data_IF_371180190427
#
_entry.id   IF_371180190427
#
_cell.length_a   1.000
_cell.length_b   1.000
_cell.length_c   1.000
_cell.angle_alpha   90.00
_cell.angle_beta   90.00
_cell.angle_gamma   90.00
#
_symmetry.space_group_name_H-M   'P 1'
#
loop_
_entity.id
_entity.type
_entity.pdbx_description
1 polymer ?
#
# COMPACT_ATOMS: atom_id res chain seq x y z
N UNK A 1 1.55 17.38 -19.35
CA UNK A 1 2.90 17.03 -17.95
C UNK A 1 3.35 15.58 -17.69
N UNK A 2 4.00 14.88 -18.08
CA UNK A 2 4.44 13.14 -17.63
C UNK A 2 4.46 13.74 -15.90
N UNK A 3 3.63 12.40 -15.33
CA UNK A 3 3.84 12.80 -13.85
C UNK A 3 4.50 11.53 -12.82
N UNK A 4 5.96 11.30 -12.85
CA UNK A 4 6.37 9.85 -12.28
C UNK A 4 7.27 10.97 -11.21
N UNK A 5 6.98 9.98 -10.46
CA UNK A 5 7.94 10.20 -9.35
C UNK A 5 8.73 8.96 -8.09
N UNK A 6 9.77 8.98 -7.74
CA UNK A 6 10.71 8.14 -7.01
C UNK A 6 11.16 8.77 -5.41
N UNK A 7 11.22 8.36 -4.97
CA UNK A 7 11.55 8.53 -3.17
C UNK A 7 12.12 7.47 -2.48
N UNK A 8 13.29 7.98 -1.78
CA UNK A 8 14.19 6.69 -1.67
C UNK A 8 14.29 7.12 0.14
N UNK A 9 14.93 6.43 0.84
CA UNK A 9 15.14 6.27 2.57
C UNK A 9 13.82 5.72 3.55
N UNK A 10 14.49 5.19 4.27
CA UNK A 10 13.75 4.40 5.39
C UNK A 10 12.93 5.95 6.10
N UNK A 11 11.61 5.72 6.78
CA UNK A 11 11.05 6.08 7.80
C UNK A 11 11.36 7.48 7.42
N UNK A 12 11.45 7.96 6.27
CA UNK A 12 11.25 9.53 5.98
C UNK A 12 9.88 10.01 5.69
N UNK A 13 9.17 9.37 5.38
CA UNK A 13 7.32 9.77 5.36
C UNK A 13 7.16 9.30 4.11
N UNK A 14 7.64 8.16 2.93
CA UNK A 14 7.43 8.33 1.18
C UNK A 14 5.95 8.27 1.32
N UNK A 15 5.38 7.22 2.13
CA UNK A 15 3.99 6.78 1.89
C UNK A 15 3.05 8.19 2.25
N UNK A 16 3.47 9.32 3.53
CA UNK A 16 2.65 10.41 3.66
C UNK A 16 2.74 11.56 2.40
N UNK A 17 4.39 11.10 1.73
CA UNK A 17 4.33 11.95 0.68
C UNK A 17 3.11 11.68 -0.60
N UNK A 18 3.29 10.34 -0.96
CA UNK A 18 2.70 10.49 -2.14
C UNK A 18 1.31 10.52 -1.68
N UNK A 19 0.67 10.01 -0.30
CA UNK A 19 -0.73 10.51 -0.14
C UNK A 19 -1.09 12.44 -0.41
N UNK A 20 0.29 13.02 0.19
CA UNK A 20 -0.45 14.66 0.01
C UNK A 20 -0.13 15.14 -1.32
N UNK A 21 0.79 14.37 -2.06
CA UNK A 21 0.89 14.44 -3.87
C UNK A 21 -0.73 13.86 -4.05
N UNK A 22 -1.47 12.87 -4.00
CA UNK A 22 -2.98 13.13 -4.38
C UNK A 22 -4.00 14.16 -3.41
N UNK A 23 -3.68 14.40 -2.46
CA UNK A 23 -4.40 15.42 -1.94
C UNK A 23 -4.13 16.85 -2.50
N UNK A 24 -2.76 17.05 -2.41
CA UNK A 24 -2.66 18.49 -3.29
C UNK A 24 -2.75 18.46 -4.97
N UNK A 25 -2.84 17.20 -5.59
CA UNK A 25 -3.60 17.21 -6.62
C UNK A 25 -5.08 17.18 -6.65
N UNK A 26 -5.64 16.84 -5.61
CA UNK A 26 -7.36 16.56 -5.18
C UNK A 26 -7.52 15.53 -6.45
N UNK A 27 -6.71 13.98 -6.51
CA UNK A 27 -6.93 12.56 -7.18
C UNK A 27 -7.14 11.49 -6.08
N UNK A 28 -7.94 11.13 -6.21
CA UNK A 28 -7.71 9.84 -5.30
C UNK A 28 -6.25 8.83 -4.96
N UNK A 29 -6.13 8.28 -4.33
CA UNK A 29 -4.84 7.63 -4.30
C UNK A 29 -5.09 6.08 -3.87
N UNK A 30 -4.39 5.05 -4.80
CA UNK A 30 -4.13 3.91 -4.58
C UNK A 30 -3.03 2.95 -4.11
N UNK A 31 -2.29 2.62 -3.42
CA UNK A 31 -1.07 1.48 -3.46
C UNK A 31 -1.12 0.83 -3.86
N UNK A 32 -0.03 -0.09 -3.99
CA UNK A 32 0.50 -1.56 -4.36
C UNK A 32 1.87 -1.70 -3.62
N UNK A 33 2.02 -2.21 -2.72
CA UNK A 33 2.95 -3.34 -2.43
C UNK A 33 3.55 -4.13 -2.95
N UNK A 34 5.08 -4.23 -3.37
CA UNK A 34 5.77 -5.28 -3.91
C UNK A 34 6.51 -6.10 -2.85
N UNK A 35 6.71 -6.82 -3.42
CA UNK A 35 7.25 -8.10 -2.78
C UNK A 35 8.24 -8.78 -3.36
N UNK A 36 9.33 -9.64 -2.23
CA UNK A 36 10.23 -10.71 -3.31
C UNK A 36 9.64 -11.94 -4.80
N UNK A 37 8.21 -12.09 -4.21
CA UNK A 37 7.39 -12.87 -5.15
C UNK A 37 6.41 -12.16 -5.94
N UNK A 38 6.50 -11.14 -6.08
CA UNK A 38 6.04 -9.97 -6.81
C UNK A 38 6.05 -10.29 -8.70
N UNK A 39 5.12 -10.95 -9.65
CA UNK A 39 4.72 -10.86 -11.09
C UNK A 39 4.52 -9.95 -11.74
N UNK A 40 4.77 -9.93 -12.88
CA UNK A 40 4.04 -8.81 -13.83
C UNK A 40 2.59 -8.86 -13.43
N UNK A 41 1.58 -10.07 -13.40
CA UNK A 41 0.19 -10.43 -13.28
C UNK A 41 0.03 -9.55 -12.18
N UNK A 42 0.75 -9.74 -11.28
CA UNK A 42 0.47 -8.97 -9.54
C UNK A 42 0.23 -7.48 -10.04
N UNK A 43 0.81 -6.81 -11.03
CA UNK A 43 0.92 -5.43 -11.64
C UNK A 43 -0.31 -5.05 -11.97
N UNK A 44 -0.40 -6.10 -13.36
CA UNK A 44 -1.47 -5.86 -14.86
C UNK A 44 -2.88 -6.51 -14.35
N UNK A 45 -2.69 -7.26 -13.75
CA UNK A 45 -4.32 -7.72 -12.92
C UNK A 45 -4.12 -9.29 -13.34
N UNK A 46 -4.80 -9.97 -12.70
CA UNK A 46 -4.85 -11.64 -12.25
C UNK A 46 -5.92 -12.03 -12.88
N UNK A 47 -6.33 -13.38 -14.04
CA UNK A 47 -7.23 -14.60 -13.75
C UNK A 47 -7.49 -15.30 -12.62
N UNK A 48 -8.81 -14.72 -11.75
CA UNK A 48 -8.75 -15.57 -10.35
C UNK A 48 -10.13 -16.33 -10.25
N UNK A 49 -10.76 -17.75 -9.67
CA UNK A 49 -11.50 -17.89 -9.38
C UNK A 49 -12.71 -17.19 -9.07
N UNK A 50 -13.94 -17.38 -9.38
CA UNK A 50 -15.02 -16.61 -9.33
C UNK A 50 -15.91 -17.06 -8.16
N UNK A 51 -15.25 -17.32 -7.25
CA UNK A 51 -16.04 -17.27 -6.26
C UNK A 51 -17.46 -16.96 -5.69
N UNK A 52 -17.23 -15.83 -6.11
CA UNK A 52 -18.76 -14.85 -5.63
C UNK A 52 -19.85 -15.30 -6.94
N UNK A 53 -19.46 -16.49 -7.84
CA UNK A 53 -20.25 -17.10 -9.16
C UNK A 53 -21.57 -17.43 -7.91
N UNK A 54 -22.70 -16.89 -8.65
CA UNK A 54 -24.22 -16.96 -8.12
C UNK A 54 -24.06 -17.70 -6.94
N UNK A 55 -24.97 -17.49 -5.96
CA UNK A 55 -25.75 -18.21 -5.13
C UNK A 55 -26.85 -18.52 -5.61
N UNK A 56 -26.37 -19.95 -5.32
CA UNK A 56 -27.52 -20.44 -6.28
C UNK A 56 -28.05 -20.06 -8.12
N UNK A 57 -27.62 -21.36 -9.06
CA UNK A 57 -28.78 -21.25 -9.88
C UNK A 57 -30.49 -21.23 -9.47
N UNK A 58 -30.66 -19.74 -9.50
CA UNK A 58 -32.08 -19.82 -9.13
C UNK A 58 -32.64 -20.86 -9.78
N UNK A 59 -33.59 -21.76 -9.60
CA UNK A 59 -34.34 -23.21 -10.67
C UNK A 59 -35.24 -22.57 -11.14
N UNK A 60 -35.12 -22.48 -12.39
CA UNK A 60 -35.72 -22.03 -13.90
C UNK A 60 -38.03 -21.60 -13.05
N UNK A 61 -37.84 -22.72 -12.15
CA UNK A 61 -39.21 -22.74 -11.44
C UNK A 61 -39.54 -21.77 -10.23
N UNK A 62 -38.32 -21.46 -9.71
CA UNK A 62 -38.22 -20.06 -9.07
C UNK A 62 -38.22 -18.60 -9.42
N UNK A 63 -38.22 -18.62 -10.36
CA UNK A 63 -38.40 -17.05 -11.70
C UNK A 63 -38.94 -16.10 -11.03
N UNK A 64 -39.28 -14.69 -10.79
CA UNK A 64 -40.08 -14.19 -10.59
C UNK A 64 -41.26 -13.73 -11.63
N UNK A 65 -42.34 -13.93 -11.16
CA UNK A 65 -43.68 -13.56 -12.36
C UNK A 65 -43.30 -12.65 -12.69
N UNK A 66 -43.62 -11.95 -14.10
CA UNK A 66 -43.57 -10.69 -14.96
C UNK A 66 -44.57 -9.77 -14.24
N UNK A 67 -45.56 -9.89 -13.28
CA UNK A 67 -46.93 -8.98 -12.68
C UNK A 67 -45.68 -9.13 -10.95
N UNK A 68 -45.07 -9.45 -10.78
CA UNK A 68 -43.84 -9.10 -9.43
C UNK A 68 -43.12 -7.98 -10.14
N UNK A 69 -42.60 -8.17 -11.08
CA UNK A 69 -41.20 -7.62 -11.09
C UNK A 69 -41.70 -6.14 -11.82
N UNK A 70 -42.88 -6.04 -12.59
CA UNK A 70 -43.74 -4.66 -12.55
C UNK A 70 -44.54 -3.90 -11.60
N UNK A 71 -44.62 -4.92 -10.33
CA UNK A 71 -45.45 -4.10 -9.32
C UNK A 71 -44.22 -3.92 -8.04
N UNK A 72 -43.52 -4.37 -8.12
CA UNK A 72 -42.22 -4.25 -6.87
C UNK A 72 -40.78 -4.52 -7.54
N UNK A 73 -40.50 -3.86 -8.29
CA UNK A 73 -38.77 -4.30 -8.81
C UNK A 73 -37.99 -4.13 -7.61
N UNK A 74 -37.95 -3.33 -6.43
CA UNK A 74 -36.62 -3.44 -5.55
C UNK A 74 -37.03 -4.77 -4.69
N UNK A 75 -37.97 -5.20 -4.62
CA UNK A 75 -38.27 -6.85 -3.98
C UNK A 75 -37.72 -7.47 -4.60
N UNK A 76 -37.83 -7.65 -5.86
CA UNK A 76 -37.17 -8.77 -6.98
C UNK A 76 -36.29 -8.62 -7.13
N UNK A 77 -35.14 -7.53 -7.28
CA UNK A 77 -33.99 -7.22 -7.36
C UNK A 77 -33.46 -7.71 -6.43
N UNK A 78 -33.65 -7.61 -5.04
CA UNK A 78 -33.16 -8.40 -3.64
C UNK A 78 -33.08 -9.76 -3.86
N UNK A 79 -34.43 -10.59 -3.79
CA UNK A 79 -34.66 -11.86 -4.44
C UNK A 79 -33.46 -12.54 -5.19
N UNK A 80 -33.47 -11.47 -6.08
CA UNK A 80 -32.17 -11.91 -7.59
C UNK A 80 -30.93 -11.77 -7.07
N UNK A 81 -30.40 -10.85 -5.82
CA UNK A 81 -29.20 -10.29 -6.05
C UNK A 81 -28.68 -10.43 -4.52
N UNK A 82 -29.74 -10.26 -3.58
CA UNK A 82 -29.73 -10.65 -1.83
C UNK A 82 -29.32 -9.26 -1.30
N UNK A 83 -29.56 -7.61 -2.24
CA UNK A 83 -29.43 -6.41 -1.69
C UNK A 83 -30.68 -6.07 -2.27
N UNK A 84 -30.76 -5.45 -1.09
CA UNK A 84 -31.74 -3.78 -1.37
C UNK A 84 -31.90 -2.59 -1.39
N UNK A 85 -32.22 -2.46 -3.06
CA UNK A 85 -32.01 -1.21 -3.21
C UNK A 85 -33.05 -0.38 -3.79
N UNK A 86 -33.90 0.53 -3.36
CA UNK A 86 -35.02 1.30 -3.77
C UNK A 86 -35.11 2.14 -4.48
N UNK A 87 -33.89 2.07 -4.98
CA UNK A 87 -33.73 3.01 -6.68
C UNK A 87 -34.12 1.73 -8.27
N UNK A 88 -34.37 0.69 -7.70
CA UNK A 88 -34.15 -0.25 -8.66
C UNK A 88 -35.44 -0.20 -9.63
N UNK A 89 -35.46 -0.18 -11.14
CA UNK A 89 -36.31 0.14 -11.95
C UNK A 89 -36.61 -1.97 -12.52
N UNK A 90 -37.59 -1.66 -13.48
CA UNK A 90 -37.74 -2.76 -14.15
C UNK A 90 -37.18 -3.41 -14.81
N UNK A 91 -36.58 -1.94 -15.59
CA UNK A 91 -35.17 -2.33 -16.66
C UNK A 91 -34.01 -3.08 -16.31
N UNK A 92 -33.50 -2.32 -14.37
CA UNK A 92 -32.72 -3.26 -13.84
C UNK A 92 -32.63 -4.63 -13.37
N UNK A 93 -34.01 -5.33 -12.86
CA UNK A 93 -34.42 -6.34 -12.82
C UNK A 93 -34.52 -7.24 -14.04
N UNK A 94 -34.88 -6.87 -15.65
CA UNK A 94 -34.64 -7.59 -16.10
C UNK A 94 -33.47 -7.99 -17.47
N UNK A 95 -32.71 -6.55 -16.98
CA UNK A 95 -31.34 -6.84 -17.24
C UNK A 95 -30.50 -7.84 -16.46
N UNK A 96 -30.41 -7.90 -14.65
CA UNK A 96 -30.20 -9.03 -13.82
C UNK A 96 -30.74 -10.27 -14.25
N UNK A 97 -31.83 -10.55 -14.65
CA UNK A 97 -32.82 -12.00 -15.47
C UNK A 97 -31.83 -12.55 -16.68
N UNK A 98 -31.56 -11.95 -17.84
CA UNK A 98 -30.96 -12.04 -18.65
C UNK A 98 -29.57 -12.22 -18.15
N UNK A 99 -28.87 -11.19 -17.41
CA UNK A 99 -27.24 -11.92 -16.91
C UNK A 99 -27.56 -13.58 -16.36
N UNK A 100 -28.19 -13.71 -15.38
CA UNK A 100 -28.95 -14.97 -14.88
C UNK A 100 -29.05 -16.26 -15.96
N UNK A 101 -29.90 -15.74 -17.01
CA UNK A 101 -29.97 -16.79 -17.90
C UNK A 101 -29.28 -16.62 -19.05
N UNK A 102 -28.38 -15.85 -19.24
CA UNK A 102 -26.83 -16.23 -20.34
C UNK A 102 -26.12 -17.40 -19.35
N UNK A 103 -25.63 -16.81 -17.94
CA UNK A 103 -24.72 -17.34 -17.16
C UNK A 103 -25.42 -18.87 -17.26
N UNK A 104 -26.38 -18.88 -16.92
CA UNK A 104 -26.91 -20.24 -16.86
C UNK A 104 -26.99 -21.54 -18.18
N UNK A 105 -27.01 -20.49 -19.52
CA UNK A 105 -26.69 -21.42 -20.58
C UNK A 105 -25.61 -21.78 -20.60
N UNK A 106 -24.06 -20.75 -20.37
CA UNK A 106 -22.92 -21.10 -20.63
C UNK A 106 -22.48 -22.17 -18.94
N UNK A 107 -23.03 -22.34 -18.41
CA UNK A 107 -23.12 -23.65 -17.47
C UNK A 107 -23.15 -24.51 -18.34
N UNK A 108 -24.46 -24.70 -18.84
CA UNK A 108 -24.44 -25.84 -19.50
C UNK A 108 -23.42 -26.71 -20.78
N UNK A 109 -23.08 -25.42 -21.07
CA UNK A 109 -21.79 -25.80 -21.80
C UNK A 109 -20.38 -26.74 -21.82
N UNK A 110 -20.42 -25.73 -20.33
CA UNK A 110 -19.31 -26.61 -19.06
C UNK A 110 -19.04 -26.96 -17.55
N UNK A 111 -19.78 -28.31 -17.24
CA UNK A 111 -19.96 -28.90 -16.34
C UNK A 111 -19.37 -28.94 -15.11
N UNK A 112 -17.77 -29.07 -15.73
CA UNK A 112 -16.93 -28.74 -14.86
C UNK A 112 -15.99 -27.68 -14.70
N UNK A 113 -15.80 -26.54 -15.58
CA UNK A 113 -15.23 -25.01 -15.81
C UNK A 113 -15.27 -24.59 -14.37
N UNK A 114 -14.36 -24.04 -13.73
CA UNK A 114 -13.94 -23.21 -12.87
C UNK A 114 -14.14 -21.57 -13.22
N UNK A 115 -15.24 -20.69 -13.53
CA UNK A 115 -15.12 -19.54 -14.17
C UNK A 115 -14.57 -18.71 -13.16
N UNK A 116 -13.65 -18.44 -14.48
CA UNK A 116 -12.10 -17.64 -14.04
C UNK A 116 -12.97 -16.15 -14.35
N UNK A 117 -12.82 -15.28 -13.33
CA UNK A 117 -12.76 -13.51 -13.43
C UNK A 117 -11.80 -12.73 -13.82
N UNK A 118 -11.30 -11.75 -14.83
CA UNK A 118 -10.02 -11.09 -14.48
C UNK A 118 -10.46 -9.97 -13.47
N UNK A 119 -9.33 -9.77 -12.89
CA UNK A 119 -9.54 -8.39 -11.61
C UNK A 119 -8.56 -7.30 -11.80
N UNK A 120 -8.99 -6.53 -12.31
CA UNK A 120 -7.93 -5.13 -12.14
C UNK A 120 -7.08 -4.48 -10.63
N UNK A 121 -6.19 -4.61 -11.35
CA UNK A 121 -5.35 -4.32 -9.83
C UNK A 121 -4.91 -2.47 -9.60
N UNK A 122 -5.04 -2.52 -8.35
CA UNK A 122 -4.94 -0.74 -8.13
C UNK A 122 -4.04 0.24 -9.14
N UNK A 123 -3.42 -0.67 -9.68
CA UNK A 123 -2.00 0.18 -10.76
C UNK A 123 -2.99 0.41 -11.89
N UNK A 124 -3.80 -0.74 -12.34
CA UNK A 124 -4.84 -0.46 -13.32
C UNK A 124 -6.06 0.31 -13.64
N UNK A 125 -6.44 0.19 -12.17
CA UNK A 125 -8.03 1.11 -11.97
C UNK A 125 -7.49 2.61 -11.81
N UNK A 126 -5.67 2.88 -11.45
CA UNK A 126 -5.67 4.19 -11.43
C UNK A 126 -4.70 4.37 -12.73
N UNK A 127 -4.50 3.86 -13.76
CA UNK A 127 -4.61 4.19 -15.14
C UNK A 127 -5.73 4.32 -15.66
N UNK A 128 -6.88 3.64 -15.66
CA UNK A 128 -7.84 3.94 -15.89
C UNK A 128 -8.27 4.95 -15.63
N UNK A 129 -8.89 5.36 -14.54
CA UNK A 129 -9.39 6.38 -13.60
C UNK A 129 -8.45 7.85 -13.53
N UNK A 130 -7.02 7.59 -13.74
CA UNK A 130 -6.76 9.05 -13.37
C UNK A 130 -6.24 9.47 -11.72
N UNK A 131 -5.94 8.30 -11.06
CA UNK A 131 -5.67 8.28 -9.59
C UNK A 131 -4.04 8.29 -9.36
N UNK A 132 -3.44 8.46 -8.28
CA UNK A 132 -2.09 8.74 -7.78
C UNK A 132 -2.02 7.36 -7.51
N UNK A 133 -1.14 6.78 -8.13
CA UNK A 133 -0.84 5.26 -7.89
C UNK A 133 0.38 5.29 -7.37
N UNK A 134 0.59 4.56 -6.04
CA UNK A 134 1.97 4.47 -5.09
C UNK A 134 2.65 3.07 -5.02
N UNK A 135 3.71 2.54 -6.06
CA UNK A 135 4.12 1.11 -6.20
C UNK A 135 5.54 1.51 -4.73
N UNK A 136 4.91 0.94 -4.21
CA UNK A 136 6.09 0.42 -2.56
C UNK A 136 6.77 -0.62 -2.97
N UNK A 137 7.89 -0.60 -2.41
CA UNK A 137 9.12 -1.36 -2.39
C UNK A 137 9.72 -2.19 -3.60
N UNK A 138 9.48 -1.89 -5.24
CA UNK A 138 10.01 -2.46 -5.94
C UNK A 138 10.71 -2.63 -6.25
N UNK A 139 11.80 -2.64 -5.48
CA UNK A 139 13.42 -3.14 -5.51
C UNK A 139 13.46 -4.04 -4.52
N UNK A 140 12.51 -4.67 -4.00
CA UNK A 140 12.26 -5.80 -3.07
C UNK A 140 11.87 -7.12 -4.44
N UNK A 141 11.56 -6.52 -5.31
CA UNK A 141 10.80 -7.63 -6.47
C UNK A 141 12.19 -8.64 -6.95
N UNK A 142 12.43 -9.87 -6.46
CA UNK A 142 13.20 -10.85 -6.97
C UNK A 142 14.03 -10.68 -8.52
N UNK A 143 12.96 -10.90 -9.35
CA UNK A 143 13.21 -10.25 -10.59
C UNK A 143 12.83 -8.92 -11.02
N UNK A 144 14.02 -8.23 -11.24
CA UNK A 144 14.04 -6.80 -11.81
C UNK A 144 13.85 -6.67 -13.16
N UNK A 145 13.55 -7.83 -13.87
CA UNK A 145 12.88 -7.83 -15.34
C UNK A 145 11.52 -7.73 -15.51
N UNK A 146 10.48 -7.84 -13.89
CA UNK A 146 8.96 -7.93 -14.19
C UNK A 146 8.64 -5.77 -13.87
N UNK A 147 9.50 -5.33 -13.65
CA UNK A 147 9.33 -4.19 -14.08
C UNK A 147 9.29 -3.56 -15.03
N UNK A 148 10.28 -4.05 -16.09
CA UNK A 148 10.25 -3.87 -17.21
C UNK A 148 9.21 -4.10 -18.30
N UNK A 149 8.37 -4.88 -17.89
CA UNK A 149 6.49 -5.16 -18.48
C UNK A 149 5.59 -3.79 -18.20
N UNK A 150 6.11 -2.75 -17.47
CA UNK A 150 5.35 -1.35 -17.18
C UNK A 150 6.38 -0.41 -18.17
N UNK A 151 7.08 -0.57 -18.91
CA UNK A 151 7.91 0.21 -20.06
C UNK A 151 7.12 0.87 -20.87
N UNK A 152 5.82 0.44 -21.29
CA UNK A 152 5.47 0.65 -22.18
C UNK A 152 4.40 1.97 -22.21
N UNK A 153 3.82 1.01 -20.26
CA UNK A 153 2.94 2.12 -19.76
C UNK A 153 3.84 3.69 -18.98
N UNK A 154 4.96 3.29 -18.54
CA UNK A 154 5.88 4.50 -18.28
C UNK A 154 6.13 5.54 -19.88
N UNK A 155 7.01 4.91 -20.83
CA UNK A 155 6.97 5.76 -22.05
C UNK A 155 5.89 6.74 -22.57
N UNK A 156 6.67 6.86 -23.75
CA UNK A 156 5.66 8.17 -24.44
C UNK A 156 4.48 7.31 -25.06
N UNK A 157 4.55 5.70 -25.42
CA UNK A 157 3.22 5.17 -25.50
C UNK A 157 2.14 5.56 -24.42
N UNK A 158 2.47 5.00 -23.01
CA UNK A 158 1.33 5.12 -22.43
C UNK A 158 0.49 4.03 -22.16
N UNK A 159 1.03 3.29 -22.45
CA UNK A 159 -0.40 1.90 -22.77
C UNK A 159 0.37 1.03 -22.70
N UNK A 160 -0.45 -0.03 -21.61
CA UNK A 160 -0.29 -1.50 -21.12
C UNK A 160 -1.38 -2.45 -21.97
N UNK A 161 -0.79 -4.10 -22.13
CA UNK A 161 -1.55 -4.57 -22.22
C UNK A 161 -1.93 -5.85 -21.35
N UNK A 162 -3.18 -5.95 -21.08
CA UNK A 162 -3.97 -6.89 -19.33
C UNK A 162 -3.60 -8.08 -20.14
N UNK A 163 -3.52 -9.48 -19.17
CA UNK A 163 -4.21 -10.76 -19.75
C UNK A 163 -5.31 -11.24 -20.65
N UNK A 164 -5.97 -10.02 -20.55
CA UNK A 164 -7.36 -10.20 -21.12
C UNK A 164 -6.85 -9.67 -22.39
N UNK A 165 -6.05 -9.14 -23.35
CA UNK A 165 -5.96 -9.01 -24.70
C UNK A 165 -5.91 -7.66 -24.38
N UNK A 166 -6.95 -6.94 -23.65
CA UNK A 166 -7.28 -5.64 -23.47
C UNK A 166 -6.22 -4.64 -24.10
N UNK A 167 -5.68 -3.59 -24.32
CA UNK A 167 -5.10 -2.26 -24.41
C UNK A 167 -5.30 -0.91 -24.02
N UNK A 168 -4.83 -0.34 -22.54
CA UNK A 168 -5.39 -0.68 -21.55
C UNK A 168 -4.68 1.17 -21.49
N UNK A 169 -5.51 2.42 -22.33
CA UNK A 169 -4.36 3.81 -22.50
C UNK A 169 -4.14 4.40 -20.95
N UNK A 170 -2.96 5.15 -20.71
CA UNK A 170 -2.75 5.96 -18.89
C UNK A 170 -3.73 7.26 -19.20
N UNK A 171 -4.44 7.53 -18.48
CA UNK A 171 -5.42 8.75 -18.22
C UNK A 171 -3.98 9.54 -17.61
N UNK A 172 -4.45 10.88 -18.44
CA UNK A 172 -3.35 12.22 -18.52
C UNK A 172 -3.52 12.53 -16.75
N UNK A 173 -4.29 12.16 -15.87
CA UNK A 173 -4.07 12.69 -14.95
C UNK A 173 -3.49 11.78 -13.84
N UNK A 174 -3.43 10.49 -14.25
CA UNK A 174 -2.55 9.65 -13.79
C UNK A 174 -1.21 10.13 -13.05
N UNK A 175 -0.78 9.50 -12.02
CA UNK A 175 0.33 9.94 -11.22
C UNK A 175 1.06 8.74 -10.45
N UNK A 176 2.46 8.04 -11.43
CA UNK A 176 2.70 6.51 -10.60
C UNK A 176 3.73 7.52 -9.51
N UNK A 177 3.51 7.14 -8.59
CA UNK A 177 4.74 7.23 -7.52
C UNK A 177 5.33 5.81 -7.42
N UNK A 178 6.99 5.68 -6.81
CA UNK A 178 7.10 4.39 -6.76
C UNK A 178 8.38 4.92 -5.38
N UNK A 179 7.90 3.97 -4.48
CA UNK A 179 8.36 4.28 -3.17
C UNK A 179 9.66 3.46 -3.01
N UNK A 180 10.50 3.43 -2.66
CA UNK A 180 11.79 2.37 -2.26
C UNK A 180 12.89 2.90 -1.05
N UNK A 181 13.26 1.82 -0.83
CA UNK A 181 14.62 1.95 0.67
C UNK A 181 15.71 1.52 -0.31
N UNK A 182 16.69 2.18 -0.30
CA UNK A 182 17.83 2.08 -0.53
C UNK A 182 18.71 0.84 0.41
N UNK A 183 19.13 1.36 1.65
CA UNK A 183 19.48 0.98 2.42
C UNK A 183 19.05 -0.33 3.12
N UNK A 184 18.49 -1.05 2.94
CA UNK A 184 17.36 -2.55 3.12
C UNK A 184 18.09 -3.48 2.61
N UNK A 185 18.56 -4.78 3.63
CA UNK A 185 19.25 -5.85 2.96
C UNK A 185 17.82 -6.86 2.58
N UNK A 186 18.02 -6.79 1.40
CA UNK A 186 17.16 -7.59 0.31
C UNK A 186 16.49 -6.79 -0.58
N UNK A 187 16.99 -5.24 -0.64
CA UNK A 187 16.81 -4.37 -1.78
C UNK A 187 18.01 -4.96 -2.72
N UNK A 188 17.25 -4.72 -4.03
CA UNK A 188 17.70 -4.48 -5.18
C UNK A 188 18.16 -3.18 -6.18
N UNK A 189 19.10 -2.57 -6.85
CA UNK A 189 19.01 -1.71 -7.14
C UNK A 189 18.03 -1.75 -8.77
N UNK A 190 17.28 -0.73 -8.51
CA UNK A 190 16.19 -0.76 -9.77
C UNK A 190 16.94 -0.72 -11.12
N UNK A 191 16.00 -1.59 -11.68
CA UNK A 191 16.28 -1.64 -13.23
C UNK A 191 16.40 0.14 -13.58
N UNK A 192 17.79 0.21 -14.49
CA UNK A 192 17.98 1.72 -14.84
C UNK A 192 16.79 1.95 -15.89
N UNK A 193 16.65 0.87 -16.78
CA UNK A 193 15.28 1.11 -17.74
C UNK A 193 14.17 1.81 -17.59
N UNK A 194 13.54 1.43 -16.38
CA UNK A 194 12.70 2.29 -15.22
C UNK A 194 12.97 3.37 -14.94
N UNK A 195 14.26 3.56 -14.06
CA UNK A 195 14.61 4.58 -13.99
C UNK A 195 15.03 5.81 -14.67
N UNK A 196 15.33 5.37 -15.90
CA UNK A 196 15.40 6.48 -16.84
C UNK A 196 13.92 7.07 -17.58
N UNK A 197 13.04 5.96 -17.26
CA UNK A 197 11.69 7.15 -17.08
C UNK A 197 10.63 7.87 -16.30
N UNK A 198 11.79 7.64 -15.24
CA UNK A 198 10.99 9.06 -13.87
C UNK A 198 11.07 10.32 -14.60
N UNK A 199 10.40 11.01 -14.45
CA UNK A 199 10.45 12.31 -14.47
C UNK A 199 10.71 13.15 -13.23
N UNK A 200 11.04 12.05 -12.49
CA UNK A 200 11.79 13.10 -11.17
C UNK A 200 12.33 11.94 -10.23
N UNK A 201 13.61 11.80 -9.63
CA UNK A 201 13.98 11.45 -8.80
C UNK A 201 14.46 12.11 -7.96
N UNK A 202 13.96 11.44 -6.14
CA UNK A 202 13.44 12.52 -5.02
C UNK A 202 14.41 11.42 -4.14
N UNK A 203 14.97 11.26 -3.40
CA UNK A 203 16.12 11.35 -2.64
C UNK A 203 15.80 12.25 -1.16
N UNK A 204 14.59 11.36 -0.16
CA UNK A 204 14.48 11.62 1.20
C UNK A 204 15.44 11.49 2.17
N UNK A 205 15.41 12.52 2.53
CA UNK A 205 16.74 12.88 3.64
C UNK A 205 16.06 12.18 5.22
N UNK A 206 16.10 11.65 5.86
CA UNK A 206 15.99 11.67 7.64
C UNK A 206 15.52 13.03 7.61
N UNK A 207 14.59 13.55 8.67
CA UNK A 207 13.59 14.89 8.50
C UNK A 207 14.99 15.10 10.07
N UNK A 208 15.20 16.62 9.75
CA UNK A 208 15.87 17.13 11.21
C UNK A 208 15.40 16.97 12.26
N UNK A 209 15.95 17.25 13.21
CA UNK A 209 15.50 17.36 14.77
C UNK A 209 14.61 17.81 14.98
N UNK A 210 14.03 19.28 14.58
CA UNK A 210 12.68 19.87 14.83
C UNK A 210 11.75 19.73 14.20
N UNK A 211 12.11 18.73 13.20
CA UNK A 211 10.86 18.27 12.27
C UNK A 211 10.28 17.03 12.78
N UNK A 212 11.49 15.93 13.68
CA UNK A 212 10.69 14.85 14.28
C UNK A 212 10.19 15.17 15.65
N UNK A 213 10.43 15.86 16.50
CA UNK A 213 9.82 16.60 17.60
C UNK A 213 8.58 17.26 17.41
N UNK A 214 8.31 17.54 16.35
CA UNK A 214 6.96 18.24 16.08
C UNK A 214 6.11 16.97 15.48
N UNK A 215 6.74 16.48 14.25
CA UNK A 215 6.22 15.30 14.00
C UNK A 215 5.38 14.11 15.34
N UNK A 216 6.22 13.88 16.08
CA UNK A 216 6.05 13.18 16.74
C UNK A 216 5.33 13.24 17.82
N UNK A 217 5.08 14.70 18.80
CA UNK A 217 4.05 16.07 19.19
C UNK A 217 2.96 15.49 18.35
N UNK A 218 2.82 16.00 17.62
CA UNK A 218 1.37 16.40 16.87
C UNK A 218 0.62 14.99 16.35
N UNK A 219 1.74 13.35 16.13
CA UNK A 219 0.68 12.18 16.40
C UNK A 219 0.54 11.54 17.66
N UNK A 220 1.42 11.81 18.08
CA UNK A 220 0.92 11.36 20.01
C UNK A 220 0.22 11.67 21.13
N UNK A 221 0.26 13.18 20.84
CA UNK A 221 -0.18 14.33 21.75
C UNK A 221 0.80 14.62 23.05
N UNK A 222 2.07 13.94 22.78
CA UNK A 222 2.68 14.53 23.73
C UNK A 222 3.27 16.14 23.57
N UNK A 223 3.04 16.69 25.13
CA UNK A 223 3.20 18.00 25.70
C UNK A 223 4.73 18.68 25.39
N UNK A 224 5.37 17.34 26.58
CA UNK A 224 6.50 18.26 26.55
C UNK A 224 7.65 18.07 25.87
N UNK A 225 8.45 19.42 25.03
CA UNK A 225 8.79 19.60 23.66
C UNK A 225 10.44 19.33 24.23
N UNK A 226 10.91 19.28 25.13
CA UNK A 226 12.33 19.51 26.19
C UNK A 226 12.20 17.83 25.95
N UNK A 227 11.67 17.16 26.34
CA UNK A 227 11.70 15.99 26.87
C UNK A 227 11.67 15.27 25.51
N UNK A 228 10.37 15.74 24.55
CA UNK A 228 10.80 15.14 23.15
C UNK A 228 12.39 15.80 22.22
N UNK A 229 12.91 16.53 22.38
CA UNK A 229 13.91 16.33 22.26
C UNK A 229 15.20 15.89 22.29
N UNK A 230 14.91 15.73 23.53
CA UNK A 230 16.08 14.37 24.06
C UNK A 230 15.85 13.43 23.77
N UNK A 231 14.61 12.72 24.04
CA UNK A 231 14.27 11.43 23.58
C UNK A 231 14.45 11.29 21.44
N UNK A 232 14.22 12.45 20.69
CA UNK A 232 14.90 12.57 19.58
C UNK A 232 16.28 12.75 19.31
N UNK A 233 17.18 13.49 19.85
CA UNK A 233 18.58 13.21 20.05
C UNK A 233 18.98 11.92 20.15
N UNK A 234 18.22 10.95 21.10
CA UNK A 234 18.80 9.60 21.27
C UNK A 234 18.42 8.63 20.20
N UNK A 235 17.38 8.72 19.65
CA UNK A 235 16.99 8.23 18.38
C UNK A 235 17.91 8.68 17.44
N UNK A 236 18.28 9.67 16.90
CA UNK A 236 19.43 9.68 16.10
C UNK A 236 20.77 9.40 16.27
N UNK A 237 21.26 9.40 17.91
CA UNK A 237 22.32 8.89 18.23
C UNK A 237 22.67 7.59 18.03
N UNK A 238 21.45 6.66 18.44
CA UNK A 238 21.55 5.45 18.08
C UNK A 238 21.35 5.16 16.34
N UNK A 239 20.60 5.93 15.58
CA UNK A 239 20.83 5.50 13.89
C UNK A 239 21.95 5.90 13.45
N UNK A 240 22.70 6.56 13.94
CA UNK A 240 23.83 7.47 13.34
C UNK A 240 24.76 6.32 14.17
N UNK A 241 24.55 5.36 15.47
CA UNK A 241 25.95 4.39 15.61
C UNK A 241 26.00 3.39 15.00
N UNK A 242 24.82 3.02 14.83
CA UNK A 242 23.86 1.64 13.98
C UNK A 242 25.19 1.76 12.95
N UNK A 243 24.73 2.59 11.82
CA UNK A 243 25.35 3.23 10.80
C UNK A 243 26.96 2.76 10.81
N UNK A 244 27.72 3.25 11.75
CA UNK A 244 29.12 3.66 12.12
C UNK A 244 29.24 2.06 12.28
N UNK A 245 28.80 1.90 13.27
CA UNK A 245 29.44 -0.36 13.39
C UNK A 245 28.93 -0.75 12.78
N UNK A 246 28.16 -0.67 11.66
CA UNK A 246 27.71 -1.52 10.53
C UNK A 246 26.83 -2.60 11.37
N UNK A 247 25.63 -2.07 12.21
CA UNK A 247 24.92 -3.12 12.88
C UNK A 247 23.54 -2.41 11.84
N UNK A 248 22.97 -4.08 11.21
CA UNK A 248 22.12 -3.77 10.25
C UNK A 248 20.38 -4.47 10.37
N UNK A 249 21.00 -5.34 11.33
CA UNK A 249 20.07 -6.54 11.78
C UNK A 249 18.84 -6.20 12.64
N UNK A 250 18.79 -4.62 12.86
CA UNK A 250 17.52 -3.60 13.66
C UNK A 250 17.47 -2.48 12.91
N UNK A 251 16.46 -1.27 13.10
CA UNK A 251 16.21 -0.55 12.61
C UNK A 251 15.78 0.94 14.38
N UNK A 252 16.26 2.34 13.80
CA UNK A 252 15.99 3.12 14.83
C UNK A 252 15.73 4.34 13.89
N UNK A 253 14.68 4.83 14.42
CA UNK A 253 13.79 5.90 13.20
C UNK A 253 12.59 6.52 13.91
N UNK A 254 11.88 7.28 13.06
CA UNK A 254 10.42 7.69 13.50
C UNK A 254 9.36 6.91 13.96
N UNK A 255 9.28 6.23 13.48
CA UNK A 255 8.79 4.52 14.25
C UNK A 255 8.91 4.41 15.49
N UNK A 256 10.09 4.09 15.69
CA UNK A 256 10.78 3.26 16.83
C UNK A 256 10.37 4.61 18.11
N UNK A 257 10.95 6.21 17.12
CA UNK A 257 10.68 7.23 18.35
C UNK A 257 9.32 7.16 18.57
N UNK A 258 8.57 7.00 17.65
CA UNK A 258 6.46 7.53 18.07
C UNK A 258 6.69 6.58 18.73
N UNK A 259 6.76 4.91 19.04
CA UNK A 259 6.65 3.45 19.86
C UNK A 259 7.01 4.14 21.28
N UNK A 260 8.43 4.50 21.45
CA UNK A 260 8.97 4.81 22.44
C UNK A 260 8.26 6.05 23.31
N UNK A 261 7.64 6.89 22.45
CA UNK A 261 6.86 8.59 23.49
C UNK A 261 5.50 8.35 23.87
N UNK A 262 4.89 7.23 22.80
CA UNK A 262 3.66 6.24 23.34
C UNK A 262 4.46 5.29 24.60
N UNK A 263 5.18 4.67 24.64
CA UNK A 263 5.03 3.70 26.02
C UNK A 263 5.63 4.93 27.24
N UNK A 264 6.14 5.40 26.89
CA UNK A 264 6.73 6.45 28.09
C UNK A 264 5.82 7.34 28.55
N UNK A 265 4.15 7.52 28.20
CA UNK A 265 3.36 8.28 28.16
C UNK A 265 2.35 6.92 28.89
N UNK A 266 2.20 5.95 28.86
CA UNK A 266 1.95 5.40 29.74
C UNK A 266 2.81 4.86 30.91
N UNK A 267 3.69 4.60 30.74
CA UNK A 267 4.64 4.25 31.75
C UNK A 267 5.26 5.22 32.95
N UNK A 268 5.21 6.55 32.43
CA UNK A 268 6.38 6.68 32.77
C UNK A 268 7.96 7.22 33.28
N UNK A 269 8.00 6.16 32.39
CA UNK A 269 9.39 6.07 32.73
C UNK A 269 10.58 5.77 31.53
N UNK A 270 11.08 7.00 30.62
CA UNK A 270 11.26 7.14 29.41
C UNK A 270 12.59 5.83 29.44
N UNK A 271 13.10 5.71 30.56
CA UNK A 271 14.54 4.62 30.50
C UNK A 271 13.77 3.11 29.89
N UNK A 272 12.90 2.82 30.78
CA UNK A 272 12.39 1.32 30.71
C UNK A 272 11.88 1.29 29.14
N UNK A 273 10.75 2.18 28.72
CA UNK A 273 10.31 2.60 27.89
C UNK A 273 11.37 2.60 26.69
N UNK A 274 12.46 2.86 26.44
CA UNK A 274 13.60 2.66 25.56
C UNK A 274 13.97 1.45 25.22
N UNK A 275 14.59 0.65 26.42
CA UNK A 275 14.94 -0.68 26.42
C UNK A 275 13.99 -1.59 25.65
N UNK A 276 12.99 -1.45 25.47
CA UNK A 276 11.64 -2.55 25.00
C UNK A 276 11.01 -1.52 23.63
N UNK A 277 11.40 -0.43 23.11
CA UNK A 277 10.76 -0.03 21.95
C UNK A 277 12.99 0.34 21.63
N UNK A 278 12.37 1.01 21.35
CA UNK A 278 14.10 1.71 20.39
C UNK A 278 15.24 1.24 20.45
N UNK A 279 15.83 0.54 21.59
CA UNK A 279 16.87 -0.53 21.98
C UNK A 279 16.50 -1.80 21.18
N UNK A 280 15.51 -2.86 21.48
CA UNK A 280 15.16 -4.28 21.14
C UNK A 280 14.95 -3.80 19.58
N UNK A 281 14.35 -2.62 18.71
CA UNK A 281 14.03 -2.33 17.49
C UNK A 281 15.98 -2.19 17.08
N UNK A 282 16.59 -1.85 17.42
CA UNK A 282 17.64 -1.01 16.42
C UNK A 282 18.85 -2.32 16.56
N UNK A 283 18.51 -3.54 17.63
CA UNK A 283 19.59 -4.24 17.08
C UNK A 283 19.07 -5.71 17.36
N UNK A 284 18.70 -7.41 17.01
CA UNK A 284 18.58 -8.26 17.79
C UNK A 284 19.47 -8.71 18.83
N UNK A 285 21.47 -8.42 18.22
CA UNK A 285 22.05 -8.77 19.12
C UNK A 285 22.30 -8.61 20.71
N UNK A 286 22.54 -8.93 21.81
CA UNK A 286 22.44 -8.36 22.99
C UNK A 286 23.55 -7.83 22.87
N UNK A 287 24.90 -7.70 22.66
CA UNK A 287 26.64 -7.35 22.40
C UNK A 287 25.97 -5.89 22.16
N UNK A 288 25.46 -5.23 20.81
CA UNK A 288 25.10 -4.49 20.07
C UNK A 288 24.32 -3.70 21.22
N UNK A 289 23.15 -3.91 21.83
CA UNK A 289 21.98 -3.58 22.62
C UNK A 289 22.38 -3.14 23.86
N UNK A 290 23.62 -3.86 24.19
CA UNK A 290 24.19 -2.88 25.48
C UNK A 290 25.50 -2.16 25.00
N UNK A 291 25.72 -2.23 23.86
CA UNK A 291 26.89 -0.94 23.63
C UNK A 291 25.95 0.29 23.50
N UNK A 292 24.09 0.41 22.47
CA UNK A 292 23.88 1.41 22.28
C UNK A 292 23.41 2.01 23.75
N UNK A 293 23.05 1.40 24.34
CA UNK A 293 22.73 1.44 25.93
C UNK A 293 22.95 2.59 26.48
N UNK A 294 24.93 2.07 26.52
CA UNK A 294 25.92 2.80 27.34
C UNK A 294 26.00 4.26 26.40
N UNK A 295 26.50 3.63 25.35
CA UNK A 295 26.60 5.07 24.06
C UNK A 295 25.80 6.04 24.07
N UNK A 296 24.43 5.63 24.16
CA UNK A 296 23.68 6.49 23.68
C UNK A 296 22.54 6.97 24.34
N UNK A 297 22.07 5.70 25.18
CA UNK A 297 20.58 6.11 26.12
C UNK A 297 20.88 6.51 27.28
N UNK A 298 21.75 5.79 28.25
CA UNK A 298 22.67 6.84 29.44
C UNK A 298 23.19 7.83 29.96
N UNK A 299 23.64 8.71 28.73
CA UNK A 299 23.72 9.50 28.91
C UNK A 299 22.74 10.90 28.68
N UNK A 300 22.10 10.44 28.73
CA UNK A 300 20.65 10.84 28.57
C UNK A 300 19.38 10.81 29.49
N UNK A 301 19.53 9.69 30.41
CA UNK A 301 18.69 8.76 31.22
C UNK A 301 19.57 8.18 31.78
N UNK A 302 19.21 7.96 32.95
CA UNK A 302 20.07 7.10 34.54
C UNK A 302 18.76 6.40 34.27
N UNK A 303 19.11 4.95 35.02
CA UNK A 303 18.74 4.15 35.11
C UNK A 303 17.68 4.34 36.77
N UNK A 304 17.00 4.86 36.53
CA UNK A 304 15.67 4.48 37.78
C UNK A 304 16.06 3.71 38.68
N UNK A 305 16.62 3.46 39.97
CA UNK A 305 17.16 2.66 41.17
C UNK A 305 15.51 2.35 41.83
#
# INVERSE_FOLDING_TARGET
ARRQRQMCIRDSGKTMGAQAIAAGLNLPYTLMTCSANTEITDLVGQFIPDTNGFHGSTPIEDLPKISDITMHPPSVYMMLTGEYDESKTEDDVLQKLIEIAVGNLMEKEDPAGQRIRYVDTPLVEAIRHGYVCELQEPSCIANPGVLVGLNSLLDNCQVITLPTGERVRRHPDTVIVVTTNSDYSGCRDMNQSVISRMDLIYDMEAPDLNTMVKRVMNVTGFTDEQEATKMAIVVRDIAERCRQTMITDGSCGMREFKSWVLSTMVTNDPYESALSTIISSASADPDNRAELISACLEPQYSKTI
#
